data_IF_099020033483
#
_entry.id   IF_099020033483
#
_cell.length_a   1.000
_cell.length_b   1.000
_cell.length_c   1.000
_cell.angle_alpha   90.00
_cell.angle_beta   90.00
_cell.angle_gamma   90.00
#
_symmetry.space_group_name_H-M   'P 1'
#
loop_
_entity.id
_entity.type
_entity.pdbx_description
1 polymer ?
#
# COMPACT_ATOMS: atom_id res chain seq x y z
N UNK A 1 -20.26 -1.09 3.86
CA UNK A 1 -18.91 -1.13 3.98
C UNK A 1 -18.08 -0.56 3.42
N UNK A 2 -18.33 -0.02 1.68
CA UNK A 2 -17.68 0.94 0.73
C UNK A 2 -17.82 2.65 1.65
N UNK A 3 -18.76 2.81 2.11
CA UNK A 3 -19.03 3.98 3.03
C UNK A 3 -17.97 4.23 4.26
N UNK A 4 -18.07 3.17 4.83
CA UNK A 4 -17.01 3.05 5.64
C UNK A 4 -15.24 3.26 5.54
N UNK A 5 -15.14 2.78 4.68
CA UNK A 5 -13.45 2.83 3.92
C UNK A 5 -13.52 4.30 2.86
N UNK A 6 -14.58 4.50 2.27
CA UNK A 6 -14.97 6.36 2.59
C UNK A 6 -14.43 6.92 2.80
N UNK A 7 -15.05 7.07 4.31
CA UNK A 7 -15.22 8.11 5.08
C UNK A 7 -14.02 7.78 5.30
N UNK A 8 -13.43 6.50 6.16
CA UNK A 8 -11.71 6.48 6.85
C UNK A 8 -10.44 7.06 5.90
N UNK A 9 -10.51 7.02 4.23
CA UNK A 9 -9.95 7.51 3.29
C UNK A 9 -9.96 9.31 3.61
N UNK A 10 -11.23 10.01 3.66
CA UNK A 10 -11.75 11.52 3.80
C UNK A 10 -10.82 11.72 5.57
N UNK A 11 -11.24 10.88 6.48
CA UNK A 11 -10.71 11.18 7.81
C UNK A 11 -9.22 10.74 7.75
N UNK A 12 -8.75 9.95 7.06
CA UNK A 12 -7.31 10.34 6.70
C UNK A 12 -6.53 11.76 6.34
N UNK A 13 -7.58 12.13 5.40
CA UNK A 13 -6.93 13.54 4.58
C UNK A 13 -7.22 14.73 5.30
N UNK A 14 -8.52 14.43 6.03
CA UNK A 14 -8.91 15.52 6.94
C UNK A 14 -8.11 15.43 7.92
N UNK A 15 -7.31 14.65 8.86
CA UNK A 15 -6.32 14.37 9.67
C UNK A 15 -4.79 15.01 9.83
N UNK A 16 -4.28 14.67 7.87
CA UNK A 16 -3.82 15.05 7.46
C UNK A 16 -3.35 16.57 6.94
N UNK A 17 -4.27 17.50 6.75
CA UNK A 17 -4.84 18.50 6.63
C UNK A 17 -4.73 19.39 7.78
N UNK A 18 -5.44 18.93 8.98
CA UNK A 18 -5.17 19.33 10.27
C UNK A 18 -4.14 19.24 10.73
N UNK A 19 -3.37 18.40 10.67
CA UNK A 19 -1.60 18.25 11.17
C UNK A 19 -1.05 19.15 9.96
N UNK A 20 -1.08 19.49 9.63
CA UNK A 20 -0.07 20.11 8.45
C UNK A 20 -0.47 21.86 9.15
N UNK A 21 -1.62 22.60 8.87
CA UNK A 21 -2.25 23.45 9.73
C UNK A 21 -1.43 24.02 11.10
N UNK A 22 -2.11 22.83 11.55
CA UNK A 22 -1.87 23.04 13.33
C UNK A 22 -0.27 23.46 13.95
N UNK A 23 0.23 24.72 14.89
CA UNK A 23 1.58 24.88 15.45
C UNK A 23 2.05 23.52 15.73
N UNK A 24 2.86 23.08 15.49
CA UNK A 24 4.31 21.92 15.66
C UNK A 24 3.90 21.34 17.11
N UNK A 25 3.59 22.58 18.31
CA UNK A 25 3.35 22.45 19.72
C UNK A 25 2.16 21.95 20.28
N UNK A 26 1.23 21.94 19.44
CA UNK A 26 0.13 21.68 19.22
C UNK A 26 -0.71 20.41 18.62
N UNK A 27 0.27 19.49 17.67
CA UNK A 27 0.52 18.53 17.18
C UNK A 27 0.12 17.05 18.17
N UNK A 28 -0.97 17.20 19.15
CA UNK A 28 -1.02 16.05 19.96
C UNK A 28 -1.72 14.84 19.76
N UNK A 29 -1.69 13.70 20.29
CA UNK A 29 -2.74 12.71 19.67
C UNK A 29 -4.05 13.18 20.43
N UNK A 30 -4.21 14.06 21.92
CA UNK A 30 -5.53 14.32 22.50
C UNK A 30 -6.55 15.58 21.83
N UNK A 31 -5.56 16.54 21.27
CA UNK A 31 -6.29 17.50 20.33
C UNK A 31 -6.20 17.32 18.79
N UNK A 32 -5.64 16.11 18.31
CA UNK A 32 -6.41 15.23 17.01
C UNK A 32 -7.48 14.56 17.26
N UNK A 33 -7.56 13.79 18.94
CA UNK A 33 -8.73 12.94 19.08
C UNK A 33 -9.42 13.76 18.86
N UNK A 34 -9.98 14.99 20.18
CA UNK A 34 -10.98 15.86 19.83
C UNK A 34 -10.96 16.49 18.62
N UNK A 35 -10.72 16.61 17.28
CA UNK A 35 -10.86 16.71 16.48
C UNK A 35 -11.62 15.94 15.71
N UNK A 36 -11.17 14.77 15.53
CA UNK A 36 -12.29 14.22 15.27
C UNK A 36 -13.50 13.04 15.60
N UNK A 37 -13.43 13.79 17.19
CA UNK A 37 -14.86 13.46 17.71
C UNK A 37 -15.54 14.51 17.35
N UNK A 38 -15.28 15.93 17.05
CA UNK A 38 -16.45 16.86 16.53
C UNK A 38 -16.46 17.28 15.13
N UNK A 39 -15.50 16.09 14.53
CA UNK A 39 -15.84 16.23 12.97
C UNK A 39 -16.38 15.07 12.74
N UNK A 40 -17.01 13.90 13.52
CA UNK A 40 -18.06 13.06 13.65
C UNK A 40 -18.78 13.34 14.07
N UNK A 41 -19.39 14.20 14.67
CA UNK A 41 -20.70 15.71 15.29
C UNK A 41 -20.86 15.65 14.00
N UNK A 42 -20.26 16.98 13.28
CA UNK A 42 -20.63 17.65 12.20
C UNK A 42 -20.62 17.10 10.89
N UNK A 43 -20.01 16.02 10.89
CA UNK A 43 -19.82 15.82 9.31
C UNK A 43 -20.52 14.07 9.72
N UNK A 44 -22.05 13.93 8.72
CA UNK A 44 -22.58 12.61 9.13
C UNK A 44 -21.72 11.57 8.52
N UNK A 45 -21.31 11.96 7.13
CA UNK A 45 -20.56 11.40 6.36
C UNK A 45 -19.01 10.32 6.84
N UNK A 46 -18.78 11.10 8.22
CA UNK A 46 -17.85 10.94 9.03
C UNK A 46 -17.65 9.98 10.13
N UNK A 47 -19.21 10.26 10.54
CA UNK A 47 -20.21 9.25 11.48
C UNK A 47 -20.25 8.01 10.85
N UNK A 48 -20.29 7.69 9.68
CA UNK A 48 -20.10 6.20 8.71
C UNK A 48 -19.07 5.81 9.87
N UNK A 49 -17.89 6.10 9.95
CA UNK A 49 -16.74 5.32 10.19
C UNK A 49 -16.89 4.95 11.83
N UNK A 50 -16.77 3.61 12.15
CA UNK A 50 -16.94 3.40 13.73
C UNK A 50 -15.99 4.08 14.31
N UNK A 51 -16.00 4.35 16.00
CA UNK A 51 -15.91 5.47 16.66
C UNK A 51 -13.79 4.60 16.88
N UNK A 52 -14.45 3.43 16.86
CA UNK A 52 -13.27 2.57 17.59
C UNK A 52 -12.15 2.35 15.71
N UNK A 53 -12.66 2.17 14.94
CA UNK A 53 -11.99 2.56 13.78
C UNK A 53 -11.30 4.18 13.61
N UNK A 54 -11.85 5.05 13.70
CA UNK A 54 -11.15 6.35 13.90
C UNK A 54 -10.02 6.40 15.08
N UNK A 55 -9.88 6.15 15.84
CA UNK A 55 -9.60 6.01 16.55
C UNK A 55 -7.80 4.97 16.21
N UNK A 56 -8.03 3.69 15.70
CA UNK A 56 -7.00 3.34 14.94
C UNK A 56 -6.66 3.70 13.79
N UNK A 57 -7.44 4.46 12.99
CA UNK A 57 -6.85 5.08 11.97
C UNK A 57 -6.12 6.16 12.61
N UNK A 58 -6.07 7.50 13.57
CA UNK A 58 -5.32 8.05 14.37
C UNK A 58 -4.21 7.64 14.96
N UNK A 59 -4.24 5.71 15.25
CA UNK A 59 -2.94 5.89 15.72
C UNK A 59 -2.00 5.07 14.49
N UNK A 60 -2.55 5.00 13.25
CA UNK A 60 -1.56 4.42 12.28
C UNK A 60 -1.10 5.74 11.89
N UNK A 61 -1.95 6.78 11.60
CA UNK A 61 -1.37 8.18 10.84
C UNK A 61 -0.41 8.42 11.99
N UNK A 62 -0.15 8.59 13.25
CA UNK A 62 0.54 9.15 14.22
C UNK A 62 1.81 8.31 14.26
N UNK A 63 1.49 6.67 13.65
CA UNK A 63 2.83 6.49 13.79
C UNK A 63 3.35 6.07 12.33
N UNK A 64 2.68 6.49 10.96
CA UNK A 64 3.44 6.74 10.02
C UNK A 64 4.16 8.46 10.47
N UNK A 65 4.04 8.81 10.99
CA UNK A 65 4.66 10.13 11.30
C UNK A 65 6.39 9.69 12.16
N UNK A 66 5.81 8.90 13.18
CA UNK A 66 7.26 8.23 13.93
C UNK A 66 8.32 7.11 13.05
N UNK A 67 7.49 6.96 12.50
CA UNK A 67 8.39 6.22 10.86
C UNK A 67 8.98 7.34 10.20
N UNK A 68 8.45 8.05 9.57
CA UNK A 68 9.34 8.99 9.43
C UNK A 68 10.36 9.92 9.77
N UNK A 69 10.00 10.00 10.86
CA UNK A 69 11.04 10.59 11.51
C UNK A 69 12.44 9.70 12.26
N UNK A 70 12.00 8.76 12.29
CA UNK A 70 12.91 7.34 12.68
C UNK A 70 13.99 6.63 11.50
N UNK A 71 13.59 8.01 10.42
CA UNK A 71 14.44 7.41 8.84
C UNK A 71 14.02 6.57 8.15
N UNK A 72 12.40 5.49 8.74
CA UNK A 72 12.27 4.15 8.43
C UNK A 72 11.35 4.60 7.29
N UNK A 73 10.48 5.65 6.72
CA UNK A 73 9.42 5.85 5.63
C UNK A 73 9.22 7.43 5.07
N UNK A 74 8.89 7.58 4.29
CA UNK A 74 8.53 8.93 3.61
C UNK A 74 7.24 9.57 4.57
N UNK A 75 7.24 11.19 4.41
CA UNK A 75 6.50 11.87 4.82
C UNK A 75 5.01 11.38 4.82
N UNK A 76 4.07 11.10 5.53
CA UNK A 76 2.28 11.03 5.24
C UNK A 76 2.36 11.57 4.12
N UNK A 77 1.00 11.36 3.37
CA UNK A 77 0.89 12.12 2.50
C UNK A 77 -0.59 11.71 2.05
N UNK A 78 -1.70 12.73 1.43
CA UNK A 78 -3.16 12.60 1.43
C UNK A 78 -3.26 10.98 0.15
N UNK A 79 -3.91 10.83 0.96
CA UNK A 79 -4.97 8.89 0.17
C UNK A 79 -5.46 9.44 -1.17
N UNK A 80 -5.31 9.93 -2.34
CA UNK A 80 -6.07 9.37 -3.15
C UNK A 80 -7.05 8.45 -3.60
N UNK A 81 -7.99 8.68 -4.04
CA UNK A 81 -9.55 7.79 -4.21
C UNK A 81 -9.22 6.62 -5.05
N UNK A 82 -8.34 6.41 -5.78
CA UNK A 82 -8.14 5.60 -6.85
C UNK A 82 -6.63 4.58 -6.61
N UNK A 83 -5.81 5.61 -5.62
CA UNK A 83 -4.53 4.28 -5.77
C UNK A 83 -5.05 3.71 -4.08
N UNK A 84 -5.76 4.57 -3.37
CA UNK A 84 -6.01 3.97 -2.15
C UNK A 84 -6.86 2.58 -1.85
N UNK A 85 -6.24 1.05 -1.36
CA UNK A 85 -7.19 0.52 -0.87
C UNK A 85 -8.10 0.70 -0.16
N UNK A 86 -9.33 0.10 -0.52
CA UNK A 86 -10.49 0.58 0.17
C UNK A 86 -9.94 -0.61 1.77
N UNK A 87 -9.93 0.32 2.51
CA UNK A 87 -10.00 -0.57 3.74
C UNK A 87 -10.69 -0.13 5.18
N UNK A 88 -11.18 -1.02 6.21
CA UNK A 88 -11.61 -0.44 7.21
C UNK A 88 -11.31 -1.27 8.67
N UNK A 89 -10.16 -0.24 9.87
CA UNK A 89 -9.81 -1.54 10.87
C UNK A 89 -10.82 -1.70 11.90
N UNK A 90 -10.85 -2.87 12.66
CA UNK A 90 -11.72 -3.67 13.81
C UNK A 90 -10.82 -3.78 14.56
N UNK A 91 -10.50 -2.73 15.13
CA UNK A 91 -9.57 -3.07 16.78
C UNK A 91 -10.06 -4.04 17.62
N UNK A 92 -11.30 -4.21 17.98
CA UNK A 92 -11.47 -4.88 18.99
C UNK A 92 -11.78 -6.08 18.67
N UNK A 93 -11.56 -7.41 19.04
CA UNK A 93 -11.83 -8.73 18.30
C UNK A 93 -13.14 -9.59 19.08
N UNK A 94 -13.01 -8.82 20.56
CA UNK A 94 -13.81 -9.23 21.00
C UNK A 94 -15.46 -8.81 20.45
N UNK A 95 -15.91 -7.74 19.81
CA UNK A 95 -16.71 -7.99 19.34
C UNK A 95 -17.38 -7.92 18.07
N UNK A 96 -16.32 -8.78 17.56
CA UNK A 96 -16.54 -9.40 16.16
C UNK A 96 -17.62 -10.80 16.29
N UNK A 97 -17.84 -11.19 17.68
CA UNK A 97 -18.53 -12.62 17.72
C UNK A 97 -18.24 -13.91 16.72
N UNK A 98 -17.20 -14.14 16.26
CA UNK A 98 -16.98 -15.35 14.91
C UNK A 98 -17.96 -16.48 15.42
N UNK A 99 -18.43 -16.67 14.86
CA UNK A 99 -19.29 -18.19 14.75
C UNK A 99 -18.35 -19.13 13.99
N UNK A 100 -18.23 -19.78 13.43
CA UNK A 100 -18.14 -20.86 12.19
C UNK A 100 -19.97 -21.66 12.27
N UNK A 101 -20.20 -21.43 11.09
CA UNK A 101 -21.59 -22.12 10.73
C UNK A 101 -21.82 -23.45 10.15
N UNK A 102 -20.95 -23.46 9.12
CA UNK A 102 -20.42 -25.15 8.57
C UNK A 102 -18.66 -24.85 7.79
N UNK A 103 -18.39 -26.28 7.55
CA UNK A 103 -17.23 -26.34 6.93
C UNK A 103 -16.40 -25.09 5.75
N UNK A 104 -16.87 -24.46 5.11
CA UNK A 104 -16.86 -23.13 4.14
C UNK A 104 -17.57 -21.78 4.79
N UNK A 105 -18.28 -21.71 5.74
CA UNK A 105 -18.52 -20.45 5.96
C UNK A 105 -18.88 -20.51 7.38
N UNK A 106 -18.45 -18.90 8.21
CA UNK A 106 -18.50 -18.23 9.56
C UNK A 106 -19.58 -17.31 9.28
N UNK A 107 -20.19 -16.73 10.28
CA UNK A 107 -20.58 -15.34 10.65
C UNK A 107 -19.53 -14.50 11.65
N UNK A 108 -19.81 -13.27 11.35
CA UNK A 108 -19.24 -12.01 12.30
C UNK A 108 -19.78 -10.93 12.09
N UNK A 109 -19.86 -10.79 13.39
CA UNK A 109 -20.27 -9.34 13.50
C UNK A 109 -19.49 -7.89 13.23
N UNK A 110 -20.10 -6.89 12.32
CA UNK A 110 -18.99 -5.73 11.59
C UNK A 110 -19.69 -4.13 12.52
N UNK A 111 -19.33 -3.73 13.10
CA UNK A 111 -19.66 -2.66 13.32
C UNK A 111 -20.03 -1.67 12.08
N UNK A 112 -21.45 -1.18 12.63
CA UNK A 112 -22.31 -0.22 11.69
C UNK A 112 -22.98 -0.95 10.46
N UNK A 113 -22.55 -2.59 10.18
CA UNK A 113 -23.05 -2.78 9.41
C UNK A 113 -23.74 -4.43 10.08
N UNK A 114 -23.17 -4.86 11.16
CA UNK A 114 -24.64 -6.02 11.43
C UNK A 114 -23.71 -7.54 11.17
N UNK A 115 -24.53 -8.14 11.58
CA UNK A 115 -24.46 -9.74 11.53
C UNK A 115 -24.03 -10.23 10.01
N UNK A 116 -22.73 -10.42 8.97
CA UNK A 116 -22.73 -11.03 7.74
C UNK A 116 -22.13 -12.25 7.76
N UNK A 117 -21.96 -13.10 6.75
CA UNK A 117 -21.40 -14.19 6.38
C UNK A 117 -19.80 -13.84 5.60
N UNK A 118 -19.22 -14.87 5.66
CA UNK A 118 -17.59 -14.79 5.27
C UNK A 118 -17.02 -16.50 5.11
N UNK A 119 -16.65 -16.34 3.97
CA UNK A 119 -15.81 -17.67 3.71
C UNK A 119 -14.76 -17.71 4.70
N UNK A 120 -14.82 -18.86 5.05
CA UNK A 120 -14.21 -19.97 6.25
C UNK A 120 -12.96 -20.43 5.21
N UNK A 121 -11.43 -19.51 5.05
CA UNK A 121 -10.63 -20.39 4.22
C UNK A 121 -9.74 -20.45 5.09
N UNK A 122 -9.28 -20.00 6.42
CA UNK A 122 -8.32 -20.66 7.17
C UNK A 122 -8.84 -21.21 8.54
N UNK A 123 -8.01 -21.79 9.22
CA UNK A 123 -8.69 -22.24 10.86
C UNK A 123 -8.62 -20.81 11.85
N UNK A 124 -9.29 -20.82 12.60
CA UNK A 124 -9.15 -19.29 13.19
C UNK A 124 -9.84 -19.84 15.01
N UNK A 125 -8.73 -19.40 15.73
CA UNK A 125 -8.72 -19.78 17.24
C UNK A 125 -10.26 -18.97 17.73
N UNK A 126 -11.32 -19.90 17.56
CA UNK A 126 -12.85 -19.37 18.30
C UNK A 126 -13.29 -20.07 18.98
N UNK A 127 -14.39 -20.13 19.99
CA UNK A 127 -15.22 -20.92 20.97
C UNK A 127 -14.06 -21.26 22.03
N UNK A 128 -13.91 -23.19 22.11
CA UNK A 128 -12.90 -23.45 22.36
C UNK A 128 -11.78 -23.33 22.26
N UNK A 129 -11.17 -23.37 21.23
CA UNK A 129 -9.81 -22.98 20.71
C UNK A 129 -9.18 -21.42 20.97
N UNK A 130 -10.48 -20.73 21.25
CA UNK A 130 -9.92 -19.47 21.90
C UNK A 130 -9.47 -19.51 22.97
N UNK A 131 -7.99 -19.03 23.44
CA UNK A 131 -7.42 -18.48 24.98
C UNK A 131 -6.67 -17.55 25.15
N UNK A 132 -6.02 -17.07 25.87
CA UNK A 132 -5.60 -16.33 26.23
C UNK A 132 -4.10 -15.95 25.65
N UNK A 133 -3.33 -17.06 25.33
CA UNK A 133 -2.51 -17.24 24.36
C UNK A 133 -2.62 -17.43 22.67
N UNK A 134 -4.22 -17.67 22.49
CA UNK A 134 -4.63 -18.11 21.25
C UNK A 134 -5.60 -17.87 20.94
N UNK A 135 -5.79 -15.98 20.49
CA UNK A 135 -7.34 -15.68 20.08
C UNK A 135 -7.26 -14.61 18.89
N UNK A 136 -8.32 -14.20 18.53
CA UNK A 136 -8.48 -12.88 17.64
C UNK A 136 -8.76 -11.26 18.24
N UNK A 137 -7.85 -10.94 17.93
CA UNK A 137 -7.66 -9.20 18.79
C UNK A 137 -7.90 -8.27 17.67
N UNK A 138 -8.17 -8.75 16.62
CA UNK A 138 -9.15 -7.72 16.00
C UNK A 138 -9.36 -8.15 14.09
N UNK A 139 -9.82 -7.34 13.68
CA UNK A 139 -9.90 -7.57 12.01
C UNK A 139 -9.75 -6.36 11.04
N UNK A 140 -9.23 -6.38 9.83
CA UNK A 140 -9.47 -5.40 8.70
C UNK A 140 -10.25 -5.81 7.83
N UNK A 141 -11.04 -5.40 7.44
CA UNK A 141 -11.93 -5.13 6.06
C UNK A 141 -11.11 -4.74 4.83
N UNK A 142 -11.00 -5.38 3.58
CA UNK A 142 -9.88 -5.15 2.42
C UNK A 142 -10.86 -4.94 1.56
N UNK A 143 -11.11 -4.16 0.70
CA UNK A 143 -11.67 -4.19 -0.78
C UNK A 143 -10.91 -4.89 -2.06
N UNK A 144 -10.80 -5.58 -2.59
CA UNK A 144 -10.18 -5.84 -3.41
C UNK A 144 -10.76 -5.99 -4.61
N UNK A 145 -10.13 -6.40 -6.09
CA UNK A 145 -10.85 -6.80 -7.26
C UNK A 145 -12.12 -8.53 -7.23
N UNK A 146 -11.99 -9.03 -6.24
CA UNK A 146 -12.68 -9.96 -6.14
C UNK A 146 -14.16 -9.59 -5.08
N UNK A 147 -13.72 -8.78 -4.27
CA UNK A 147 -14.53 -7.86 -3.26
C UNK A 147 -14.40 -7.82 -1.85
N UNK A 148 -15.09 -8.11 -0.94
CA UNK A 148 -14.65 -7.76 0.34
C UNK A 148 -14.22 -8.94 1.06
N UNK A 149 -12.99 -8.57 1.75
CA UNK A 149 -12.10 -9.48 2.34
C UNK A 149 -11.85 -9.21 4.00
N UNK A 150 -11.72 -10.34 4.98
CA UNK A 150 -11.51 -9.91 5.95
C UNK A 150 -10.53 -10.52 6.80
N UNK A 151 -9.36 -9.81 6.79
CA UNK A 151 -8.28 -10.47 7.48
C UNK A 151 -8.47 -10.20 9.18
N UNK A 152 -8.18 -11.43 10.04
CA UNK A 152 -8.30 -11.72 11.07
C UNK A 152 -7.25 -11.83 11.54
N UNK A 153 -6.87 -10.30 12.81
CA UNK A 153 -5.65 -10.35 13.34
C UNK A 153 -5.30 -11.27 14.39
N UNK A 154 -4.71 -12.33 15.07
CA UNK A 154 -4.43 -13.71 15.69
C UNK A 154 -3.35 -12.98 16.45
N UNK A 155 -3.56 -13.08 17.75
CA UNK A 155 -2.30 -13.41 18.55
C UNK A 155 -2.06 -14.81 18.81
N UNK A 156 -1.02 -15.53 18.88
CA UNK A 156 -0.60 -16.93 19.12
C UNK A 156 0.72 -16.76 19.75
N UNK A 157 1.05 -17.24 21.13
CA UNK A 157 2.12 -17.76 21.63
C UNK A 157 2.74 -19.37 20.73
N UNK A 158 3.47 -18.81 20.16
CA UNK A 158 4.44 -19.96 19.43
C UNK A 158 5.98 -20.10 20.11
N UNK A 159 6.39 -21.23 20.48
CA UNK A 159 7.58 -21.51 20.95
C UNK A 159 8.88 -20.99 19.53
N UNK A 160 9.85 -20.39 20.44
CA UNK A 160 10.81 -19.37 19.82
C UNK A 160 11.25 -20.78 18.33
N UNK A 161 11.79 -20.49 17.65
CA UNK A 161 11.69 -21.82 16.47
C UNK A 161 13.09 -21.92 16.55
N UNK A 162 13.52 -23.13 16.45
CA UNK A 162 15.29 -23.48 16.43
C UNK A 162 15.65 -22.99 15.35
N UNK A 163 17.03 -22.89 15.13
CA UNK A 163 17.76 -22.32 13.96
C UNK A 163 17.66 -23.41 13.13
N UNK A 164 17.45 -23.21 12.22
CA UNK A 164 16.98 -24.12 10.44
C UNK A 164 18.50 -24.74 10.46
N UNK A 165 18.81 -25.92 10.47
CA UNK A 165 19.75 -26.44 10.59
C UNK A 165 20.48 -26.26 8.86
N UNK A 166 20.02 -25.86 7.58
CA UNK A 166 19.52 -26.13 6.13
C UNK A 166 21.35 -25.36 5.86
N UNK A 167 21.80 -25.51 5.33
CA UNK A 167 22.68 -24.41 4.13
C UNK A 167 22.67 -23.07 4.14
N UNK A 168 23.13 -22.21 4.12
CA UNK A 168 23.56 -20.87 3.85
C UNK A 168 23.53 -20.35 2.46
N UNK A 169 22.60 -19.48 2.06
CA UNK A 169 22.28 -19.06 0.66
C UNK A 169 22.41 -17.35 0.40
N UNK A 170 23.14 -16.97 -0.30
CA UNK A 170 23.29 -15.80 -0.87
C UNK A 170 22.08 -15.70 -1.98
N UNK A 171 21.04 -14.70 -2.62
CA UNK A 171 19.82 -14.39 -2.78
C UNK A 171 20.38 -13.11 -3.67
N UNK A 172 20.64 -13.20 -5.24
CA UNK A 172 20.85 -11.68 -5.90
C UNK A 172 19.53 -11.60 -6.42
N UNK A 173 18.87 -10.19 -6.65
CA UNK A 173 17.60 -10.34 -7.54
C UNK A 173 17.76 -9.52 -8.63
N UNK A 174 17.16 -10.29 -9.72
CA UNK A 174 17.37 -9.85 -11.20
C UNK A 174 16.15 -9.30 -11.73
N UNK A 175 15.79 -8.94 -13.37
CA UNK A 175 14.92 -8.65 -14.22
C UNK A 175 14.76 -9.90 -14.92
N UNK A 176 15.67 -10.68 -15.31
CA UNK A 176 15.50 -11.48 -16.17
C UNK A 176 15.50 -13.19 -15.20
N UNK A 177 16.53 -13.47 -14.42
CA UNK A 177 15.98 -14.57 -13.47
C UNK A 177 15.80 -13.58 -12.15
N UNK A 178 14.40 -14.03 -11.48
CA UNK A 178 14.15 -12.73 -10.44
C UNK A 178 14.88 -13.17 -9.21
N UNK A 179 15.33 -14.44 -8.86
CA UNK A 179 16.28 -14.95 -7.71
C UNK A 179 16.75 -15.73 -8.43
N UNK A 180 18.75 -15.41 -8.06
CA UNK A 180 19.54 -16.19 -8.36
C UNK A 180 20.21 -16.56 -7.10
N UNK A 181 20.18 -17.82 -6.89
CA UNK A 181 21.14 -18.38 -6.10
C UNK A 181 22.76 -18.28 -5.82
N UNK A 182 23.28 -18.49 -4.52
CA UNK A 182 25.03 -18.12 -4.69
C UNK A 182 25.13 -20.15 -5.10
N UNK A 183 24.14 -20.93 -4.19
CA UNK A 183 24.50 -22.46 -4.82
C UNK A 183 24.76 -22.40 -6.78
N UNK A 184 24.32 -22.04 -6.95
CA UNK A 184 23.87 -21.58 -8.98
C UNK A 184 22.51 -22.40 -8.84
N UNK A 185 21.64 -22.36 -8.03
CA UNK A 185 20.12 -22.30 -8.42
C UNK A 185 19.74 -21.44 -8.86
N UNK A 186 18.33 -21.05 -8.69
CA UNK A 186 17.50 -20.13 -9.15
C UNK A 186 16.01 -20.33 -9.10
N UNK A 187 15.47 -19.58 -8.46
CA UNK A 187 13.89 -19.42 -8.35
C UNK A 187 13.42 -18.64 -9.60
N UNK A 188 13.07 -19.19 -11.18
CA UNK A 188 11.97 -18.53 -11.56
C UNK A 188 10.55 -18.39 -11.29
N UNK A 189 9.26 -17.75 -12.73
CA UNK A 189 8.41 -18.25 -12.59
C UNK A 189 8.01 -18.70 -13.83
N UNK A 190 8.50 -19.44 -14.78
CA UNK A 190 8.63 -20.06 -15.55
C UNK A 190 7.74 -19.33 -16.90
N UNK A 191 8.37 -18.40 -17.02
CA UNK A 191 7.83 -17.06 -18.07
C UNK A 191 9.23 -16.12 -17.96
N UNK A 192 9.03 -16.24 -19.58
CA UNK A 192 9.84 -15.14 -20.30
C UNK A 192 10.25 -14.06 -19.95
N UNK A 193 11.47 -13.51 -19.57
CA UNK A 193 11.37 -11.88 -18.62
C UNK A 193 10.94 -10.98 -20.00
N UNK A 194 11.26 -11.46 -21.21
CA UNK A 194 10.97 -10.43 -22.53
C UNK A 194 10.28 -11.34 -23.42
N UNK A 195 9.27 -10.24 -24.26
CA UNK A 195 8.49 -10.53 -25.44
C UNK A 195 9.50 -11.15 -26.48
N UNK A 196 9.40 -11.56 -27.55
CA UNK A 196 10.22 -12.13 -28.81
C UNK A 196 11.31 -11.23 -29.66
N UNK A 197 10.30 -9.51 -29.16
CA UNK A 197 10.99 -8.61 -30.03
C UNK A 197 11.97 -7.68 -29.00
N UNK A 198 12.03 -8.12 -27.56
CA UNK A 198 13.07 -7.92 -26.64
C UNK A 198 12.27 -6.66 -25.66
N UNK A 199 10.79 -6.48 -25.42
CA UNK A 199 10.13 -5.46 -24.82
C UNK A 199 9.55 -6.51 -23.56
N UNK A 200 9.78 -5.74 -22.44
CA UNK A 200 9.14 -5.87 -21.30
C UNK A 200 7.34 -6.11 -21.33
N UNK A 201 7.49 -7.75 -20.96
CA UNK A 201 5.83 -8.51 -20.87
C UNK A 201 5.35 -7.64 -19.65
N UNK A 202 4.30 -6.86 -19.46
CA UNK A 202 3.88 -6.02 -18.50
C UNK A 202 2.71 -6.91 -17.91
N UNK A 203 2.11 -7.94 -18.86
CA UNK A 203 1.23 -8.76 -18.67
C UNK A 203 1.58 -10.21 -18.38
N UNK A 204 2.83 -10.54 -17.93
CA UNK A 204 3.49 -11.87 -18.20
C UNK A 204 2.44 -12.63 -17.56
N UNK A 205 1.89 -12.48 -16.49
CA UNK A 205 1.37 -12.90 -15.29
C UNK A 205 0.03 -13.57 -15.69
N UNK A 206 -0.49 -13.33 -17.13
CA UNK A 206 -1.72 -13.58 -18.29
C UNK A 206 -1.27 -14.66 -18.88
N UNK A 207 -2.63 -15.62 -19.37
CA UNK A 207 -2.17 -16.49 -20.22
C UNK A 207 -2.69 -15.76 -21.70
N UNK A 208 -2.15 -16.57 -22.42
CA UNK A 208 -2.20 -15.65 -24.10
C UNK A 208 -3.97 -15.15 -24.54
N UNK A 209 -4.65 -16.29 -23.64
CA UNK A 209 -5.61 -15.98 -24.23
C UNK A 209 -5.96 -14.88 -23.32
N UNK A 210 -5.77 -14.78 -21.94
CA UNK A 210 -6.11 -13.45 -21.43
C UNK A 210 -5.80 -11.99 -21.36
N UNK A 211 -4.57 -11.93 -22.31
CA UNK A 211 -3.40 -11.04 -23.19
C UNK A 211 -4.63 -10.86 -24.12
N UNK A 212 -4.84 -11.51 -24.92
CA UNK A 212 -5.83 -11.21 -26.52
C UNK A 212 -7.32 -10.89 -26.03
N UNK A 213 -7.65 -11.03 -24.84
CA UNK A 213 -8.97 -10.32 -23.72
C UNK A 213 -8.59 -8.98 -23.31
N UNK A 214 -7.16 -8.93 -22.64
CA UNK A 214 -7.34 -7.88 -22.69
C UNK A 214 -7.12 -6.70 -23.28
N UNK A 215 -6.52 -6.83 -24.33
CA UNK A 215 -6.59 -6.26 -25.43
C UNK A 215 -7.40 -5.74 -26.13
N UNK A 216 -8.42 -7.11 -26.50
CA UNK A 216 -9.51 -6.64 -26.78
C UNK A 216 -10.75 -4.99 -26.01
N UNK A 217 -10.61 -5.63 -24.60
CA UNK A 217 -11.22 -4.76 -23.41
C UNK A 217 -10.44 -3.35 -23.61
N UNK A 218 -8.98 -3.09 -23.72
CA UNK A 218 -8.36 -2.12 -24.01
C UNK A 218 -8.35 -0.97 -25.04
N UNK A 219 -8.82 -1.45 -26.43
CA UNK A 219 -9.50 -1.36 -27.23
C UNK A 219 -10.81 -0.84 -27.42
N UNK A 220 -11.34 -1.21 -26.72
CA UNK A 220 -12.88 -1.18 -26.27
C UNK A 220 -13.18 0.10 -25.61
N UNK A 221 -12.17 0.16 -24.62
CA UNK A 221 -12.04 1.37 -23.56
C UNK A 221 -11.96 2.33 -24.20
N UNK A 222 -10.62 2.21 -24.66
CA UNK A 222 -10.52 3.54 -25.95
C UNK A 222 -11.07 3.89 -26.69
N UNK A 223 -11.78 3.42 -27.36
CA UNK A 223 -13.12 3.74 -28.74
C UNK A 223 -14.00 4.32 -27.96
N UNK A 224 -14.18 3.76 -26.81
CA UNK A 224 -15.33 4.43 -26.19
C UNK A 224 -15.23 5.69 -25.70
N UNK A 225 -14.02 5.88 -24.64
CA UNK A 225 -13.16 7.49 -24.14
C UNK A 225 -13.30 8.25 -25.40
N UNK A 226 -12.64 7.86 -26.68
CA UNK A 226 -12.53 8.58 -28.06
C UNK A 226 -13.70 9.34 -28.35
N UNK A 227 -14.92 8.94 -28.02
CA UNK A 227 -16.41 9.47 -28.03
C UNK A 227 -16.98 10.23 -26.50
N UNK A 228 -16.55 10.09 -25.40
CA UNK A 228 -16.60 10.43 -24.54
C UNK A 228 -16.11 12.25 -23.72
N UNK A 229 -17.52 13.06 -23.48
CA UNK A 229 -17.18 14.58 -23.36
C UNK A 229 -16.14 14.82 -22.43
N UNK A 230 -15.36 15.55 -21.64
CA UNK A 230 -15.13 15.68 -20.81
C UNK A 230 -15.98 16.86 -19.86
N UNK A 231 -16.02 16.51 -18.45
CA UNK A 231 -17.07 16.82 -17.43
C UNK A 231 -17.96 15.53 -17.60
N UNK A 232 -18.42 14.85 -18.97
CA UNK A 232 -19.72 13.98 -18.86
C UNK A 232 -19.46 12.60 -17.68
N UNK A 233 -20.91 12.38 -17.57
CA UNK A 233 -20.49 10.97 -16.34
C UNK A 233 -19.90 9.82 -17.47
N UNK A 234 -19.30 9.00 -16.36
CA UNK A 234 -18.46 7.99 -17.36
C UNK A 234 -20.29 6.82 -17.60
N UNK A 235 -20.33 6.64 -18.93
CA UNK A 235 -21.40 5.42 -19.02
C UNK A 235 -20.91 4.29 -18.86
N UNK A 236 -22.29 3.14 -18.15
CA UNK A 236 -22.06 2.51 -17.65
C UNK A 236 -21.16 1.36 -18.10
N UNK A 237 -21.87 2.00 -19.96
CA UNK A 237 -20.84 0.54 -20.30
C UNK A 237 -19.43 0.64 -20.37
N UNK A 238 -18.92 1.64 -20.32
CA UNK A 238 -17.76 1.95 -20.25
C UNK A 238 -16.58 1.80 -18.69
N UNK A 239 -17.26 2.14 -17.88
CA UNK A 239 -17.64 1.48 -16.21
C UNK A 239 -17.33 -0.03 -16.29
N UNK A 240 -18.16 -0.43 -17.09
CA UNK A 240 -17.96 -2.18 -16.59
C UNK A 240 -16.66 -2.86 -17.61
N UNK A 241 -16.88 -1.86 -19.07
CA UNK A 241 -15.24 -2.64 -19.19
C UNK A 241 -14.23 -2.08 -18.59
N UNK A 242 -13.99 -1.29 -18.14
CA UNK A 242 -12.75 -0.33 -17.23
C UNK A 242 -12.97 -1.66 -16.26
N UNK A 243 -14.07 -1.87 -15.35
CA UNK A 243 -13.88 -3.01 -14.29
C UNK A 243 -13.52 -4.64 -14.97
N UNK A 244 -13.84 -5.03 -15.93
CA UNK A 244 -13.21 -5.85 -16.63
C UNK A 244 -11.82 -6.31 -16.63
N UNK A 245 -11.00 -5.25 -17.28
CA UNK A 245 -9.91 -5.01 -17.39
C UNK A 245 -8.96 -4.58 -16.15
N UNK A 246 -9.99 -4.20 -15.04
CA UNK A 246 -9.05 -4.26 -13.99
C UNK A 246 -9.10 -5.74 -12.90
N UNK A 247 -10.20 -6.56 -13.36
CA UNK A 247 -10.63 -8.23 -12.93
C UNK A 247 -9.12 -8.68 -12.94
N UNK A 248 -8.88 -8.14 -14.84
CA UNK A 248 -7.81 -9.23 -15.52
C UNK A 248 -6.40 -8.84 -14.88
N UNK A 249 -6.03 -7.71 -14.46
CA UNK A 249 -4.79 -7.30 -13.88
C UNK A 249 -4.83 -7.69 -12.66
N UNK A 250 -6.03 -7.42 -11.62
CA UNK A 250 -5.65 -8.29 -10.22
C UNK A 250 -5.90 -9.32 -10.13
N UNK A 251 -5.89 -10.34 -11.10
CA UNK A 251 -5.75 -11.58 -11.73
C UNK A 251 -4.18 -11.63 -12.06
N UNK A 252 -3.26 -10.83 -12.73
CA UNK A 252 -2.07 -11.09 -12.97
C UNK A 252 -1.39 -10.83 -11.66
N UNK A 253 -1.88 -9.53 -10.57
CA UNK A 253 -1.34 -9.45 -9.52
C UNK A 253 -1.27 -10.24 -8.22
N UNK A 254 -2.50 -11.22 -7.92
CA UNK A 254 -2.87 -12.34 -7.25
C UNK A 254 -1.96 -13.46 -7.95
N UNK A 255 -1.47 -14.07 -9.08
CA UNK A 255 -0.91 -15.07 -9.34
C UNK A 255 0.78 -14.86 -9.50
N UNK A 256 0.87 -13.01 -9.45
CA UNK A 256 2.19 -12.85 -8.92
C UNK A 256 3.09 -13.03 -6.93
N UNK A 257 1.87 -12.75 -6.47
CA UNK A 257 2.01 -12.39 -4.80
C UNK A 257 1.94 -13.95 -4.28
N UNK A 258 0.99 -15.01 -5.17
CA UNK A 258 1.17 -16.66 -4.82
C UNK A 258 2.70 -17.01 -5.83
N UNK A 259 3.33 -16.54 -6.45
CA UNK A 259 4.06 -17.23 -6.61
C UNK A 259 5.47 -16.33 -5.94
N UNK A 260 5.72 -15.69 -5.02
CA UNK A 260 6.05 -15.09 -3.96
C UNK A 260 5.95 -15.48 -2.75
N UNK A 261 4.71 -16.16 -2.40
CA UNK A 261 4.52 -16.43 -1.45
C UNK A 261 4.79 -18.28 -1.03
N UNK A 262 4.79 -18.76 -2.20
CA UNK A 262 5.13 -20.23 -2.67
C UNK A 262 6.98 -20.22 -2.58
N UNK A 263 7.33 -19.35 -3.11
CA UNK A 263 9.11 -19.34 -3.32
C UNK A 263 9.69 -18.83 -2.23
N UNK A 264 9.12 -17.97 -1.08
CA UNK A 264 9.45 -17.13 0.12
C UNK A 264 9.66 -18.35 1.29
N UNK A 265 7.94 -19.32 0.86
CA UNK A 265 8.04 -20.31 2.05
C UNK A 265 9.13 -21.62 1.17
N UNK A 266 9.39 -22.03 0.44
CA UNK A 266 10.04 -22.82 -0.25
C UNK A 266 11.84 -22.31 0.09
N UNK A 267 11.74 -20.89 0.45
CA UNK A 267 13.48 -21.07 0.25
C UNK A 267 13.27 -20.89 2.09
N UNK A 268 12.37 -20.51 2.75
CA UNK A 268 12.59 -20.80 4.45
C UNK A 268 12.42 -22.07 4.66
N UNK A 269 12.03 -22.73 4.25
CA UNK A 269 12.12 -24.16 4.36
C UNK A 269 13.29 -25.18 3.73
N UNK A 270 14.03 -24.79 3.21
CA UNK A 270 15.79 -25.22 2.62
C UNK A 270 16.60 -24.98 3.00
N UNK A 271 16.78 -23.35 3.58
CA UNK A 271 17.99 -22.46 3.84
C UNK A 271 17.71 -22.38 5.41
N UNK A 272 19.17 -22.28 5.94
CA UNK A 272 19.27 -21.93 6.94
C UNK A 272 19.50 -20.63 7.74
N UNK A 273 20.58 -19.79 6.91
CA UNK A 273 20.58 -18.64 6.90
C UNK A 273 19.97 -17.81 4.86
N UNK A 274 19.94 -16.87 4.97
CA UNK A 274 19.06 -16.38 3.67
C UNK A 274 19.75 -15.04 3.35
N UNK A 275 21.03 -14.67 3.10
CA UNK A 275 21.82 -13.53 3.25
C UNK A 275 21.08 -12.89 1.42
N UNK A 276 20.26 -11.61 1.72
CA UNK A 276 19.56 -10.84 0.72
C UNK A 276 20.50 -9.59 0.57
N UNK A 277 20.72 -9.08 -0.65
CA UNK A 277 21.89 -8.30 -1.27
C UNK A 277 20.79 -6.91 -1.28
N UNK A 278 20.89 -5.47 -0.40
CA UNK A 278 20.34 -4.57 -0.48
C UNK A 278 20.66 -3.70 -1.74
N UNK A 279 19.48 -4.22 -2.47
CA UNK A 279 19.65 -3.71 -3.87
C UNK A 279 18.09 -2.58 -4.05
N UNK A 280 19.21 -1.20 -4.17
CA UNK A 280 18.15 -0.08 -4.40
C UNK A 280 17.79 -0.24 -6.07
N UNK A 281 16.54 -0.43 -6.10
CA UNK A 281 16.31 -0.37 -7.21
C UNK A 281 15.59 0.29 -8.00
N UNK A 282 15.40 1.35 -7.82
CA UNK A 282 14.42 2.74 -7.88
C UNK A 282 15.51 3.61 -8.69
N UNK A 283 16.86 3.23 -8.97
CA UNK A 283 18.09 4.19 -9.93
C UNK A 283 18.47 2.96 -10.91
N UNK A 284 18.08 1.75 -11.11
CA UNK A 284 18.62 0.75 -12.09
C UNK A 284 17.80 0.78 -13.07
N UNK A 285 16.35 1.80 -12.78
CA UNK A 285 15.53 1.53 -14.25
C UNK A 285 15.29 2.51 -15.34
N UNK A 286 16.02 3.73 -14.55
CA UNK A 286 16.60 4.89 -15.37
C UNK A 286 17.48 5.23 -16.37
N UNK A 287 18.59 4.17 -16.82
CA UNK A 287 19.62 4.29 -17.75
C UNK A 287 19.60 3.22 -18.72
N UNK A 288 19.33 3.75 -20.18
CA UNK A 288 19.83 3.08 -20.70
C UNK A 288 21.27 2.87 -20.50
N UNK A 289 21.38 1.30 -20.92
CA UNK A 289 22.82 0.66 -21.19
C UNK A 289 23.42 1.44 -21.94
N UNK A 290 24.94 2.46 -21.37
CA UNK A 290 26.03 2.82 -22.15
C UNK A 290 26.21 4.02 -22.02
N UNK A 291 25.77 4.82 -20.55
CA UNK A 291 26.49 6.28 -20.80
C UNK A 291 26.99 6.17 -19.88
N UNK A 292 28.49 6.48 -19.75
CA UNK A 292 29.39 6.70 -19.24
C UNK A 292 28.85 7.58 -17.86
N UNK A 293 29.92 7.01 -16.63
CA UNK A 293 29.73 8.05 -15.35
C UNK A 293 29.93 9.65 -15.86
N UNK A 294 29.29 10.22 -15.63
CA UNK A 294 29.33 11.70 -15.65
C UNK A 294 30.01 11.99 -13.93
N UNK A 295 31.53 12.43 -14.46
CA UNK A 295 32.56 13.00 -13.07
C UNK A 295 31.92 14.30 -12.68
N UNK A 296 31.42 14.12 -11.18
CA UNK A 296 31.32 15.52 -10.61
C UNK A 296 32.36 15.72 -10.03
N UNK A 297 32.64 16.79 -10.60
CA UNK A 297 34.20 17.52 -10.33
C UNK A 297 33.45 18.34 -9.31
N UNK A 298 33.26 18.90 -8.29
CA UNK A 298 32.97 19.88 -7.81
C UNK A 298 34.24 20.27 -6.58
N UNK A 299 34.89 21.18 -7.25
CA UNK A 299 35.97 22.11 -6.41
C UNK A 299 35.19 23.35 -6.25
N UNK A 300 35.03 23.57 -4.82
CA UNK A 300 34.68 24.90 -4.34
C UNK A 300 35.91 25.90 -3.78
N UNK A 301 35.51 26.83 -4.60
CA UNK A 301 37.00 27.56 -4.22
C UNK A 301 36.13 28.84 -2.96
N UNK A 302 36.82 29.19 -1.68
CA UNK A 302 36.07 30.15 -1.05
C UNK A 302 36.44 31.67 -1.59
N UNK A 303 35.62 32.31 -1.45
CA UNK A 303 35.97 33.81 -1.88
C UNK A 303 36.71 35.05 -0.66
N UNK A 304 37.41 35.92 -0.17
CA UNK A 304 37.30 35.88 0.98
C UNK A 304 36.47 37.57 1.24
N UNK A 305 36.36 37.90 2.17
CA UNK A 305 35.65 38.61 2.97
C UNK A 305 36.66 40.01 2.66
N UNK A 306 35.85 41.23 2.39
CA UNK A 306 36.53 42.85 2.94
C UNK A 306 35.12 43.72 3.12
N UNK A 307 34.89 43.96 4.67
CA UNK A 307 34.39 45.79 4.99
C UNK A 307 33.79 46.74 4.10
N UNK A 308 32.75 46.89 4.53
CA UNK A 308 32.51 48.36 3.97
C UNK A 308 33.39 49.70 4.20
N UNK A 309 33.34 50.65 3.75
CA UNK A 309 32.70 51.78 5.07
C UNK A 309 31.93 52.77 4.24
N UNK A 310 30.79 53.26 5.20
CA UNK A 310 29.31 54.77 5.19
C UNK A 310 30.43 55.82 4.71
N UNK A 311 29.60 56.65 3.44
CA UNK A 311 28.88 58.32 4.40
C UNK A 311 28.14 58.45 2.91
N UNK A 312 27.31 59.13 3.61
CA UNK A 312 26.49 60.51 2.74
C UNK A 312 26.23 61.05 1.95
N UNK A 313 25.22 61.40 1.67
CA UNK A 313 24.49 62.37 1.69
C UNK A 313 23.80 62.78 -0.06
N UNK A 314 22.55 63.10 0.12
CA UNK A 314 22.01 64.30 -0.88
C UNK A 314 21.89 63.92 -2.63
N UNK A 315 20.30 63.85 -3.46
CA UNK A 315 19.19 64.45 -2.92
C UNK A 315 18.55 64.06 -4.15
N UNK A 316 17.33 64.65 -3.72
CA UNK A 316 16.14 65.37 -4.91
C UNK A 316 15.74 64.42 -6.52
N UNK A 317 14.35 64.71 -6.48
CA UNK A 317 13.53 64.67 -7.66
C UNK A 317 13.53 63.91 -8.58
N UNK A 318 12.40 62.95 -8.26
CA UNK A 318 11.15 63.45 -10.10
C UNK A 318 11.50 62.92 -11.00
N UNK A 319 10.05 62.33 -11.07
CA UNK A 319 9.36 62.21 -12.51
C UNK A 319 9.32 60.76 -13.19
N UNK A 320 7.86 60.32 -13.28
CA UNK A 320 7.62 60.02 -14.70
C UNK A 320 8.39 59.10 -15.53
N UNK A 321 7.80 57.89 -15.61
CA UNK A 321 6.37 57.16 -16.28
C UNK A 321 6.05 56.03 -15.56
#
# INVERSE_FOLDING_TARGET
MDDQAHAARTMWNCLHAWWQMMPKDKRTLAAADAAIRQARTDLDFLAKLPAQASQALLKTYFRAWVNCWGGRADEPNFKARFRTVMSVDIPQGRDLNIVRVHRRWGMVNLPKIGRVRFRWTKDLPVGRRAGTDNRITGARLVKDALGWHIAFRIQTLEAEPQPHQGPDVGIDAGVNIPLALSNKDHQDHGRPPRLPDGTADRDKWLTEKEKARLLKLERQAAHRKSFHKKGEKTSRRLQHTCDQIKQLRAKATRRALDWQHHTTTYLARTYGVIVVEQLNIIRTWSSPLGAPPRSRARTSKPRPASTAPSHKRRGDARSRC
#
